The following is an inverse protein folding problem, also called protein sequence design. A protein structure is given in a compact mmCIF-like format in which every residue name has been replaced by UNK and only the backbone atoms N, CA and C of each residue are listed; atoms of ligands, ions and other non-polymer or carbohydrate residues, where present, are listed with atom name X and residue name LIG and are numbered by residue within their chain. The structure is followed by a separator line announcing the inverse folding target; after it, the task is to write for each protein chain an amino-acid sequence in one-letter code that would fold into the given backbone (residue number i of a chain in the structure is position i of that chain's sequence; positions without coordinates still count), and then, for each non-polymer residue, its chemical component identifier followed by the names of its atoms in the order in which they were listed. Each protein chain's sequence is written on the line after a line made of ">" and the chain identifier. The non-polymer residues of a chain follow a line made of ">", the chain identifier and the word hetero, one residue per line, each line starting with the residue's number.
data_IF_172320310695
#
_entry.id   IF_172320310695
#
_cell.length_a   1.000
_cell.length_b   1.000
_cell.length_c   1.000
_cell.angle_alpha   90.00
_cell.angle_beta   90.00
_cell.angle_gamma   90.00
#
_symmetry.space_group_name_H-M   'P 1'
#
loop_
_entity.id
_entity.type
_entity.pdbx_description
1 polymer ?
#
# COMPACT_ATOMS: atom_id res chain seq x y z
N UNK A 1 7.85 22.15 -41.44
CA UNK A 1 8.35 21.94 -39.90
C UNK A 1 7.08 22.32 -38.98
N UNK A 2 6.52 21.29 -38.24
CA UNK A 2 5.27 20.97 -37.67
C UNK A 2 5.82 21.27 -36.02
N UNK A 3 5.52 22.92 -35.55
CA UNK A 3 5.67 22.47 -34.52
C UNK A 3 4.79 21.65 -33.27
N UNK A 4 4.68 21.06 -32.80
CA UNK A 4 4.54 19.31 -31.98
C UNK A 4 4.23 20.66 -30.86
N UNK A 5 2.53 21.65 -30.37
CA UNK A 5 2.79 22.24 -29.55
C UNK A 5 2.07 21.07 -28.47
N UNK A 6 3.13 20.78 -27.52
CA UNK A 6 2.63 19.73 -25.87
C UNK A 6 1.68 21.22 -25.61
N UNK A 7 0.83 20.81 -25.30
CA UNK A 7 -0.74 21.21 -24.68
C UNK A 7 0.41 20.71 -23.29
N UNK A 8 0.03 21.83 -22.45
CA UNK A 8 0.79 21.12 -20.70
C UNK A 8 -0.27 20.71 -20.17
N UNK A 9 -0.70 19.30 -19.93
CA UNK A 9 -1.74 18.10 -19.54
C UNK A 9 -1.82 18.73 -18.06
N UNK A 10 -3.16 19.31 -18.02
CA UNK A 10 -3.97 20.16 -16.72
C UNK A 10 -3.57 18.73 -15.40
N UNK A 11 -3.24 19.01 -14.30
CA UNK A 11 -3.51 17.88 -13.51
C UNK A 11 -4.33 18.42 -11.72
N UNK A 12 -4.62 17.49 -11.41
CA UNK A 12 -4.93 17.31 -10.25
C UNK A 12 -4.49 16.75 -9.23
N UNK A 13 -4.69 17.55 -7.84
CA UNK A 13 -4.02 16.55 -6.68
C UNK A 13 -5.12 15.83 -5.76
N UNK A 14 -4.89 14.42 -5.41
CA UNK A 14 -5.31 13.53 -4.80
C UNK A 14 -4.91 13.16 -3.66
N UNK A 15 -5.13 13.04 -2.26
CA UNK A 15 -4.18 12.86 -1.09
C UNK A 15 -5.40 11.80 -0.56
N UNK A 16 -4.64 10.17 -0.24
CA UNK A 16 -5.14 8.94 -0.27
C UNK A 16 -4.53 8.95 1.57
N UNK A 17 -5.20 9.11 2.54
CA UNK A 17 -5.23 8.80 3.69
C UNK A 17 -5.47 7.47 4.30
N UNK A 18 -4.48 6.80 4.70
CA UNK A 18 -4.83 5.23 5.72
C UNK A 18 -4.58 5.78 7.52
N UNK A 19 -5.15 5.80 7.76
CA UNK A 19 -5.48 5.97 9.74
C UNK A 19 -4.52 4.56 9.79
N UNK A 20 -3.20 4.55 10.94
CA UNK A 20 -2.81 3.75 11.55
C UNK A 20 -3.54 3.22 12.09
N UNK A 21 -4.57 3.45 12.99
CA UNK A 21 -5.58 2.53 13.94
C UNK A 21 -6.55 1.42 13.23
N UNK A 22 -6.65 2.05 12.05
CA UNK A 22 -7.71 1.08 11.19
C UNK A 22 -6.57 0.10 10.67
N UNK A 23 -5.54 0.32 10.35
CA UNK A 23 -4.75 -0.82 10.14
C UNK A 23 -3.95 -1.14 11.13
N UNK A 24 -3.73 -1.23 12.16
CA UNK A 24 -3.80 -2.04 13.07
C UNK A 24 -4.72 -3.02 13.90
N UNK A 25 -5.94 -2.60 13.71
CA UNK A 25 -6.77 -2.91 13.67
C UNK A 25 -7.32 -4.53 12.93
N UNK A 26 -6.90 -4.05 11.50
CA UNK A 26 -7.30 -4.82 10.45
C UNK A 26 -6.12 -6.17 10.65
N UNK A 27 -4.96 -5.57 11.16
CA UNK A 27 -3.95 -6.35 11.32
C UNK A 27 -4.14 -7.49 12.39
N UNK A 28 -4.51 -6.60 13.10
CA UNK A 28 -4.53 -7.89 14.41
C UNK A 28 -5.64 -8.75 14.61
N UNK A 29 -6.47 -8.41 13.67
CA UNK A 29 -8.01 -9.05 13.04
C UNK A 29 -7.53 -10.27 12.51
N UNK A 30 -6.67 -10.25 11.72
CA UNK A 30 -6.27 -11.12 10.60
C UNK A 30 -5.00 -12.02 12.03
N UNK A 31 -4.81 -11.65 11.98
CA UNK A 31 -3.28 -12.63 12.94
C UNK A 31 -4.25 -13.38 13.89
N UNK A 32 -5.37 -12.61 14.61
CA UNK A 32 -6.23 -13.62 15.19
C UNK A 32 -6.82 -14.61 14.82
N UNK A 33 -7.66 -14.01 13.64
CA UNK A 33 -7.65 -15.81 12.99
C UNK A 33 -7.11 -16.77 11.97
N UNK A 34 -5.49 -16.32 12.15
CA UNK A 34 -4.69 -16.67 11.49
C UNK A 34 -4.25 -18.09 12.72
N UNK A 35 -4.13 -17.31 14.09
CA UNK A 35 -4.16 -18.41 15.15
C UNK A 35 -4.95 -18.67 16.01
N UNK A 36 -6.03 -18.65 15.61
CA UNK A 36 -7.38 -19.49 16.10
C UNK A 36 -7.74 -20.80 15.15
N UNK A 37 -7.55 -20.67 14.07
CA UNK A 37 -7.69 -21.58 13.10
C UNK A 37 -6.29 -22.75 12.84
N UNK A 38 -5.06 -22.19 13.20
CA UNK A 38 -3.70 -22.48 13.75
C UNK A 38 -4.03 -24.40 14.65
N UNK A 39 -3.55 -25.35 13.19
CA UNK A 39 -3.31 -26.35 13.72
C UNK A 39 -1.59 -26.99 14.68
N UNK A 40 -2.66 -26.66 15.92
CA UNK A 40 -0.99 -26.79 16.92
C UNK A 40 -1.78 -27.04 18.44
N UNK A 41 -0.77 -28.39 19.12
CA UNK A 41 -1.20 -28.35 20.07
C UNK A 41 -0.15 -27.51 21.22
N UNK A 42 0.65 -26.82 20.53
CA UNK A 42 1.32 -25.81 21.54
C UNK A 42 0.63 -24.42 21.53
N UNK A 43 -0.35 -24.44 22.49
CA UNK A 43 -0.90 -23.10 23.10
C UNK A 43 -0.12 -21.60 22.83
N UNK A 44 1.57 -21.60 23.64
CA UNK A 44 2.37 -20.92 23.60
C UNK A 44 2.61 -20.46 21.90
N UNK A 45 2.49 -21.49 21.04
CA UNK A 45 2.54 -20.62 19.73
C UNK A 45 1.62 -20.27 19.50
N UNK A 46 0.73 -20.12 19.38
CA UNK A 46 -0.92 -19.68 18.92
C UNK A 46 -0.61 -18.56 19.80
N UNK A 47 -0.33 -17.74 21.14
CA UNK A 47 -0.07 -16.66 21.43
C UNK A 47 0.37 -15.73 20.71
N UNK A 48 1.94 -16.54 20.47
CA UNK A 48 3.01 -15.47 19.51
C UNK A 48 2.38 -15.12 18.45
N UNK A 49 1.22 -15.84 17.78
CA UNK A 49 0.63 -15.02 16.17
C UNK A 49 -0.15 -14.62 16.82
N UNK A 50 -1.29 -14.07 17.85
CA UNK A 50 -2.38 -12.86 18.60
C UNK A 50 -1.43 -11.79 18.88
N UNK A 51 -0.51 -11.69 19.30
CA UNK A 51 0.39 -10.71 19.94
C UNK A 51 0.92 -10.19 19.24
N UNK A 52 0.73 -9.68 18.38
CA UNK A 52 1.54 -8.45 17.33
C UNK A 52 1.03 -6.79 16.90
N UNK A 53 -0.40 -6.43 18.14
CA UNK A 53 -0.31 -5.67 18.26
C UNK A 53 0.03 -5.08 20.22
N UNK A 54 0.60 -5.86 21.06
CA UNK A 54 0.95 -5.94 21.87
C UNK A 54 1.90 -4.55 21.69
N UNK A 55 2.29 -4.39 22.95
CA UNK A 55 3.33 -3.48 23.47
C UNK A 55 4.72 -4.14 23.08
N UNK A 56 5.60 -3.18 22.56
CA UNK A 56 6.71 -4.00 21.93
C UNK A 56 6.58 -4.70 20.20
N UNK A 57 5.71 -4.85 20.27
CA UNK A 57 5.54 -5.95 18.93
C UNK A 57 5.11 -4.60 17.80
N UNK A 58 4.23 -4.02 18.46
CA UNK A 58 3.28 -2.79 17.91
C UNK A 58 4.75 -1.79 16.86
N UNK A 59 5.59 -1.84 17.65
CA UNK A 59 6.62 -0.97 17.25
C UNK A 59 7.41 -1.58 15.76
N UNK A 60 7.71 -3.12 15.83
CA UNK A 60 7.81 -3.69 14.78
C UNK A 60 6.97 -3.35 13.85
N UNK A 61 5.59 -3.28 13.76
CA UNK A 61 4.50 -3.69 13.04
C UNK A 61 4.89 -2.04 12.33
N UNK A 62 5.14 -0.97 13.28
CA UNK A 62 5.06 0.00 12.54
C UNK A 62 6.15 0.50 11.94
N UNK A 63 7.43 -0.11 12.08
CA UNK A 63 8.50 -0.16 10.96
C UNK A 63 8.00 -0.62 9.75
N UNK A 64 7.50 -2.06 9.60
CA UNK A 64 7.20 -2.34 8.76
C UNK A 64 6.13 -1.42 7.74
N UNK A 65 4.86 -0.95 8.23
CA UNK A 65 4.20 -0.07 7.64
C UNK A 65 5.12 1.56 7.30
N UNK A 66 5.68 1.89 7.90
CA UNK A 66 6.79 2.88 7.39
C UNK A 66 7.39 2.32 6.09
N UNK A 67 8.23 1.36 6.23
CA UNK A 67 9.03 0.78 5.20
C UNK A 67 7.72 0.41 3.81
N UNK A 68 6.64 -0.19 4.09
CA UNK A 68 5.56 -0.58 3.00
C UNK A 68 4.58 1.09 2.76
N UNK A 69 4.52 1.32 3.51
CA UNK A 69 4.09 3.20 3.41
C UNK A 69 4.99 3.62 1.84
N UNK A 70 6.85 3.92 2.29
CA UNK A 70 7.60 4.12 1.64
C UNK A 70 7.81 3.11 0.26
N UNK A 71 7.71 1.73 0.11
CA UNK A 71 7.40 1.33 -1.00
C UNK A 71 5.87 1.61 -1.82
N UNK A 72 5.02 1.52 -1.23
CA UNK A 72 4.12 2.63 -2.19
C UNK A 72 3.99 3.78 -2.59
N UNK A 73 4.41 4.49 -1.79
CA UNK A 73 4.83 5.85 -2.50
C UNK A 73 5.74 5.79 -3.62
N UNK A 74 6.50 4.71 -3.74
CA UNK A 74 7.95 4.82 -4.91
C UNK A 74 7.47 3.82 -5.68
N UNK A 75 6.47 2.72 -5.50
CA UNK A 75 5.55 1.95 -6.56
C UNK A 75 4.57 3.30 -7.32
N UNK A 76 4.34 4.50 -6.87
CA UNK A 76 3.52 5.37 -7.73
C UNK A 76 4.25 6.15 -7.92
N UNK A 77 5.83 6.18 -8.30
CA UNK A 77 6.59 7.24 -8.33
C UNK A 77 6.07 8.39 -9.21
N UNK A 78 5.73 7.76 -10.92
CA UNK A 78 5.12 8.65 -11.84
C UNK A 78 4.22 10.01 -10.85
N UNK A 79 3.58 9.66 -10.25
CA UNK A 79 2.23 10.27 -9.65
C UNK A 79 3.02 11.24 -8.25
N UNK A 80 3.48 10.39 -7.68
CA UNK A 80 4.09 10.94 -6.24
C UNK A 80 5.34 11.33 -6.19
N UNK A 81 5.59 11.55 -7.14
CA UNK A 81 7.19 12.32 -7.37
C UNK A 81 7.37 13.82 -6.49
N UNK A 82 8.47 13.96 -5.70
CA UNK A 82 8.43 15.16 -4.81
C UNK A 82 10.08 15.58 -4.87
N UNK A 83 9.73 16.94 -5.21
CA UNK A 83 11.53 17.48 -5.42
C UNK A 83 11.96 17.54 -3.93
N UNK A 84 13.31 17.38 -3.75
CA UNK A 84 13.95 17.63 -2.65
C UNK A 84 13.88 19.13 -2.01
N UNK A 85 13.26 19.08 -1.50
CA UNK A 85 13.32 21.13 -0.74
C UNK A 85 14.78 21.56 -0.25
N UNK A 86 15.13 22.55 -0.80
CA UNK A 86 16.45 23.29 0.23
C UNK A 86 16.10 23.22 1.68
N UNK A 87 14.92 22.96 2.55
CA UNK A 87 15.08 22.82 3.80
C UNK A 87 14.62 21.78 4.38
N UNK A 88 14.92 20.68 3.72
CA UNK A 88 14.64 19.12 3.41
C UNK A 88 15.80 18.85 4.78
N UNK A 89 15.06 18.65 6.10
CA UNK A 89 15.96 18.22 7.35
C UNK A 89 16.73 16.48 7.00
N UNK A 90 17.64 16.76 7.85
CA UNK A 90 18.13 15.46 7.61
C UNK A 90 17.09 13.84 8.30
N UNK A 91 17.60 13.10 7.09
CA UNK A 91 16.93 11.76 7.77
C UNK A 91 17.63 10.92 8.69
N UNK A 92 16.74 10.19 10.00
CA UNK A 92 17.82 9.25 10.74
C UNK A 92 16.38 8.10 10.86
N UNK A 93 17.11 7.42 11.46
CA UNK A 93 16.04 5.94 11.87
C UNK A 93 15.67 5.94 12.92
N UNK A 94 14.96 7.12 13.43
CA UNK A 94 14.42 7.18 14.79
C UNK A 94 12.56 6.38 14.38
N UNK A 95 12.05 6.00 15.19
CA UNK A 95 11.15 5.27 14.90
C UNK A 95 9.81 6.20 15.14
N UNK A 96 9.41 6.65 13.54
CA UNK A 96 7.91 7.61 13.81
C UNK A 96 6.84 6.14 13.84
N UNK A 97 5.81 6.84 14.62
CA UNK A 97 4.55 6.88 14.86
C UNK A 97 3.49 7.36 14.17
N UNK A 98 3.47 7.80 12.90
CA UNK A 98 2.25 8.74 12.40
C UNK A 98 1.17 8.15 12.79
N UNK A 99 0.03 9.22 13.32
CA UNK A 99 -1.23 9.18 13.47
C UNK A 99 -1.81 8.41 11.60
N UNK A 100 -1.21 8.93 10.92
CA UNK A 100 -2.05 8.81 9.59
C UNK A 100 -0.73 8.57 8.10
N UNK A 101 -0.82 7.69 7.54
CA UNK A 101 -0.64 7.69 6.63
C UNK A 101 -0.67 8.19 5.34
N UNK A 102 -0.57 9.04 4.42
CA UNK A 102 -0.57 9.77 3.43
C UNK A 102 0.23 9.71 2.41
N UNK A 103 -0.63 9.03 1.03
CA UNK A 103 0.16 9.21 -0.01
C UNK A 103 -0.79 10.08 -1.27
N UNK A 104 0.22 11.11 -1.78
CA UNK A 104 -0.40 12.78 -2.57
C UNK A 104 0.02 11.62 -3.93
N UNK A 105 -1.09 11.93 -4.57
CA UNK A 105 -1.22 11.55 -5.70
C UNK A 105 -1.72 13.13 -6.93
N UNK A 106 0.16 13.60 -7.47
CA UNK A 106 -0.89 14.63 -9.03
C UNK A 106 -1.19 13.97 -10.24
N UNK A 107 -2.09 13.69 -10.53
CA UNK A 107 -2.64 12.77 -11.40
C UNK A 107 -3.23 14.08 -12.79
N UNK A 108 -3.47 13.29 -14.03
CA UNK A 108 -4.09 14.29 -15.25
C UNK A 108 -5.79 13.96 -14.85
N UNK A 109 -6.03 15.55 -15.54
CA UNK A 109 -7.50 16.11 -15.13
C UNK A 109 -8.28 14.54 -15.50
N UNK A 110 -8.46 13.78 -16.36
CA UNK A 110 -9.26 12.82 -17.19
C UNK A 110 -9.03 11.56 -15.95
N UNK A 111 -8.09 11.60 -15.03
CA UNK A 111 -7.61 10.35 -14.60
C UNK A 111 -9.26 9.82 -13.85
N UNK A 112 -9.55 8.47 -13.54
CA UNK A 112 -11.06 8.13 -13.32
C UNK A 112 -10.41 8.20 -12.01
N UNK A 113 -11.79 8.95 -10.88
CA UNK A 113 -12.02 8.73 -9.60
C UNK A 113 -12.20 6.84 -9.10
N UNK A 114 -12.76 6.32 -10.50
CA UNK A 114 -13.22 4.84 -9.64
C UNK A 114 -11.90 4.34 -9.76
N UNK A 115 -10.47 4.15 -10.11
CA UNK A 115 -9.16 3.75 -10.18
C UNK A 115 -8.97 4.50 -9.03
N UNK A 116 -8.77 6.04 -8.49
CA UNK A 116 -8.47 6.29 -7.10
C UNK A 116 -8.94 5.46 -6.10
N UNK A 117 -10.25 5.24 -6.03
CA UNK A 117 -10.99 4.46 -5.23
C UNK A 117 -10.31 3.13 -5.15
N UNK A 118 -10.41 2.32 -6.09
CA UNK A 118 -9.93 1.33 -6.60
C UNK A 118 -8.32 1.01 -5.48
N UNK A 119 -7.27 1.91 -6.22
CA UNK A 119 -6.01 2.24 -5.37
C UNK A 119 -6.24 2.43 -3.35
N UNK A 120 -7.16 3.00 -3.36
CA UNK A 120 -7.16 3.30 -2.10
C UNK A 120 -7.35 1.61 -1.59
N UNK A 121 -8.34 1.23 -1.81
CA UNK A 121 -8.83 -0.29 -1.34
C UNK A 121 -7.83 -1.29 -1.39
N UNK A 122 -6.46 -1.16 -2.41
CA UNK A 122 -5.42 -2.13 -3.04
C UNK A 122 -4.32 -1.63 -2.18
N UNK A 123 -3.81 -0.50 -1.49
CA UNK A 123 -2.75 -0.26 -1.15
C UNK A 123 -3.06 -0.39 0.16
N UNK A 124 -3.93 -0.28 1.23
CA UNK A 124 -4.62 -0.49 2.34
C UNK A 124 -4.36 -2.12 2.71
N UNK A 125 -4.89 -2.92 1.71
CA UNK A 125 -4.49 -4.44 1.77
C UNK A 125 -3.14 -4.83 1.66
N UNK A 126 -2.64 -4.02 0.75
CA UNK A 126 -0.92 -4.08 0.91
C UNK A 126 -0.68 -4.11 2.03
N UNK A 127 -0.69 -2.95 2.43
CA UNK A 127 0.12 -2.76 3.99
C UNK A 127 -0.75 -3.58 4.78
N UNK A 128 -1.66 -4.06 5.10
CA UNK A 128 -2.06 -5.24 6.08
C UNK A 128 -1.18 -6.40 5.42
N UNK A 129 -1.28 -7.09 4.52
CA UNK A 129 -0.82 -8.20 4.12
C UNK A 129 0.82 -8.26 4.23
N UNK A 130 1.65 -7.21 3.78
CA UNK A 130 3.30 -7.00 4.13
C UNK A 130 3.40 -7.00 6.13
N UNK A 131 2.90 -6.60 6.49
CA UNK A 131 2.72 -6.81 8.25
C UNK A 131 2.86 -8.09 8.30
N UNK A 132 1.59 -8.54 7.99
CA UNK A 132 1.38 -9.92 7.85
C UNK A 132 2.47 -10.83 7.97
N UNK A 133 2.69 -10.88 6.58
CA UNK A 133 4.20 -11.77 5.87
C UNK A 133 4.91 -11.62 7.09
N UNK A 134 5.52 -10.76 7.17
CA UNK A 134 6.38 -9.90 8.31
C UNK A 134 6.37 -11.00 9.52
N UNK A 135 5.40 -10.77 10.33
CA UNK A 135 4.99 -11.75 11.59
C UNK A 135 4.90 -12.90 11.40
N UNK A 136 4.49 -13.86 10.36
CA UNK A 136 4.32 -14.67 10.46
C UNK A 136 5.33 -15.43 9.87
N UNK A 137 6.57 -14.84 9.32
CA UNK A 137 8.13 -15.38 8.96
C UNK A 137 8.69 -15.73 10.33
N UNK A 138 8.05 -14.80 11.64
CA UNK A 138 8.65 -15.35 12.30
C UNK A 138 7.56 -16.84 13.20
N UNK A 139 6.06 -16.44 13.65
CA UNK A 139 5.37 -16.76 14.58
C UNK A 139 4.45 -18.06 13.57
N UNK A 140 4.41 -17.99 12.36
CA UNK A 140 4.03 -19.15 12.06
C UNK A 140 4.21 -19.02 10.10
N UNK A 141 5.86 -19.76 10.30
CA UNK A 141 6.19 -20.05 8.98
C UNK A 141 5.75 -20.79 8.06
N UNK A 142 4.95 -21.41 8.01
CA UNK A 142 4.02 -22.19 7.53
C UNK A 142 2.73 -21.21 6.26
N UNK A 143 2.37 -20.28 7.08
CA UNK A 143 1.65 -19.29 6.65
C UNK A 143 1.78 -18.05 5.86
N UNK A 144 3.45 -18.19 5.64
CA UNK A 144 4.18 -16.80 5.25
C UNK A 144 3.87 -16.63 3.54
N UNK A 145 3.99 -17.93 3.40
CA UNK A 145 3.85 -17.86 1.68
C UNK A 145 2.24 -17.28 1.16
N UNK A 146 1.03 -17.42 2.03
CA UNK A 146 -0.53 -17.73 1.61
C UNK A 146 0.22 -15.68 1.82
N UNK A 147 0.35 -15.22 2.46
CA UNK A 147 0.15 -13.51 2.52
C UNK A 147 1.76 -13.03 1.42
N UNK A 148 2.70 -13.74 1.16
CA UNK A 148 3.07 -13.18 -0.05
C UNK A 148 2.73 -13.20 -1.24
N UNK A 149 1.81 -14.37 -1.42
CA UNK A 149 1.57 -14.77 -2.65
C UNK A 149 -0.13 -13.87 -3.05
N UNK A 150 -0.42 -13.53 -2.30
CA UNK A 150 -1.62 -12.18 -1.75
C UNK A 150 -0.68 -10.97 -2.22
N UNK A 151 0.05 -10.37 -1.54
CA UNK A 151 1.17 -9.55 -1.80
C UNK A 151 1.11 -9.24 -3.29
N UNK A 152 1.97 -10.54 -3.93
CA UNK A 152 1.88 -10.44 -5.26
C UNK A 152 1.35 -10.11 -6.46
N UNK A 153 -0.19 -10.62 -6.07
CA UNK A 153 -1.52 -10.34 -6.52
C UNK A 153 -1.88 -8.70 -6.53
N UNK A 154 -1.98 -8.12 -5.53
CA UNK A 154 -2.42 -7.18 -4.85
C UNK A 154 -0.92 -5.54 -5.89
N UNK A 155 0.26 -6.27 -5.53
CA UNK A 155 1.07 -5.51 -6.34
C UNK A 155 1.07 -5.33 -7.75
N UNK A 156 0.64 -6.62 -8.41
CA UNK A 156 0.34 -6.69 -10.19
C UNK A 156 -1.20 -5.64 -9.90
N UNK A 157 -2.34 -5.95 -9.43
CA UNK A 157 -3.57 -5.09 -10.12
C UNK A 157 -3.02 -3.54 -9.32
N UNK A 158 -2.40 -3.08 -8.31
CA UNK A 158 -1.95 -1.76 -8.40
C UNK A 158 -0.93 -1.10 -9.34
N UNK A 159 0.46 -1.80 -9.92
CA UNK A 159 0.55 -1.52 -11.08
C UNK A 159 -0.28 -1.43 -12.14
N UNK A 160 -1.07 -2.22 -12.43
CA UNK A 160 -1.96 -2.37 -13.81
C UNK A 160 -3.12 -1.46 -14.13
N UNK A 161 -3.52 -0.92 -12.64
CA UNK A 161 -4.78 -0.10 -12.12
C UNK A 161 -3.96 1.15 -12.90
N UNK A 162 -2.93 1.74 -13.13
CA UNK A 162 -2.11 2.81 -13.36
C UNK A 162 -1.62 2.94 -14.71
N UNK A 163 -1.76 1.75 -15.50
CA UNK A 163 -1.10 1.85 -17.07
C UNK A 163 -2.41 1.19 -17.63
N UNK A 164 -3.87 0.79 -17.44
CA UNK A 164 -4.71 0.57 -18.53
C UNK A 164 -5.77 1.83 -19.13
N UNK A 165 -5.44 2.76 -18.28
CA UNK A 165 -6.48 3.57 -18.51
C UNK A 165 -5.57 5.17 -19.27
N UNK A 166 -4.56 5.02 -18.98
CA UNK A 166 -4.03 6.49 -20.61
C UNK A 166 -4.90 6.50 -22.04
N UNK A 167 -5.89 7.37 -21.70
CA UNK A 167 -6.24 7.10 -23.23
C UNK A 167 -7.90 6.91 -23.09
N UNK A 168 -9.13 8.23 -23.80
CA UNK A 168 -10.15 7.98 -24.76
C UNK A 168 -9.76 6.68 -25.03
N UNK A 169 -10.66 5.48 -25.75
CA UNK A 169 -10.78 4.55 -26.44
C UNK A 169 -11.92 5.14 -27.18
N UNK A 170 -11.03 5.55 -28.60
CA UNK A 170 -11.83 5.73 -29.52
C UNK A 170 -12.25 5.06 -30.42
N UNK A 171 -13.41 4.48 -30.34
CA UNK A 171 -14.21 3.57 -30.84
C UNK A 171 -14.17 3.94 -32.71
N UNK A 172 -13.11 3.60 -33.56
CA UNK A 172 -13.27 3.77 -35.21
C UNK A 172 -14.81 3.65 -35.37
N UNK A 173 -15.95 4.23 -35.82
CA UNK A 173 -16.70 4.11 -36.57
C UNK A 173 -16.83 3.46 -37.97
N UNK A 174 -17.11 2.17 -37.92
CA UNK A 174 -17.04 1.35 -39.32
C UNK A 174 -17.92 2.16 -39.71
N UNK A 175 -17.80 2.50 -41.30
CA UNK A 175 -18.66 3.02 -41.95
C UNK A 175 -19.05 1.41 -42.59
N UNK A 176 -20.61 1.77 -42.82
CA UNK A 176 -21.26 0.52 -43.28
C UNK A 176 -20.88 0.60 -44.94
#
# INVERSE_FOLDING_TARGET
>A
MGYCCKKLQQTKTVTLTFKRSELLYDVENCSFVEGDIMETENEHARHQVFDIGQSGNVNRVTRVLNLTHAECVEMLYPYTKQEISDEQEALDDILVAPEEYHIVLTLPEDFSLSTVKLLKHLIHEYLICKVLADWMSITNPSSKANWEEKIMSIRAKIQTSLMSRKGKIKRKLKPF
#
